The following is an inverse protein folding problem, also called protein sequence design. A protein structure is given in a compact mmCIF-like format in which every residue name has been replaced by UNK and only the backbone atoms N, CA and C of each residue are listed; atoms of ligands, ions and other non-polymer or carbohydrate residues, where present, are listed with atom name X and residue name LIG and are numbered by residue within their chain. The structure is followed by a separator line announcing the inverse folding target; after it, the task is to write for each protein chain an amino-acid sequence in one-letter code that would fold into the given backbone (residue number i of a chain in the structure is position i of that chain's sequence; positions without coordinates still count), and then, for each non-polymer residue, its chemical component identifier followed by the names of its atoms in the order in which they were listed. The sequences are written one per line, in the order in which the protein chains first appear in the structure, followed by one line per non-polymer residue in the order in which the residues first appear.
data_IF_064029367427
#
_entry.id   IF_064029367427
#
_cell.length_a   1.000
_cell.length_b   1.000
_cell.length_c   1.000
_cell.angle_alpha   90.00
_cell.angle_beta   90.00
_cell.angle_gamma   90.00
#
_symmetry.space_group_name_H-M   'P 1'
#
loop_
_entity.id
_entity.type
_entity.pdbx_description
1 polymer ?
#
# COMPACT_ATOMS: atom_id res chain seq x y z
N UNK A 1 59.60 4.90 -35.42
CA UNK A 1 58.02 5.44 -35.91
C UNK A 1 57.23 4.39 -35.75
N UNK A 2 57.12 3.74 -34.50
CA UNK A 2 55.37 4.33 -34.16
C UNK A 2 54.61 3.43 -34.75
N UNK A 3 53.66 2.86 -33.59
CA UNK A 3 52.18 1.68 -33.85
C UNK A 3 52.58 0.49 -34.21
N UNK A 4 52.19 -0.32 -32.45
CA UNK A 4 52.02 -1.69 -32.52
C UNK A 4 51.51 -2.22 -31.21
N UNK A 5 50.68 -1.26 -30.39
CA UNK A 5 50.10 -1.65 -29.00
C UNK A 5 49.22 -1.37 -28.85
N UNK A 6 47.61 -1.91 -29.26
CA UNK A 6 46.13 -1.48 -28.99
C UNK A 6 45.25 -2.55 -29.47
N UNK A 7 45.83 -4.26 -29.36
CA UNK A 7 44.49 -4.74 -29.18
C UNK A 7 43.71 -5.07 -27.95
N UNK A 8 42.58 -4.29 -28.92
CA UNK A 8 41.36 -5.04 -28.44
C UNK A 8 41.10 -5.56 -27.44
N UNK A 9 41.15 -5.00 -25.86
CA UNK A 9 40.19 -5.55 -24.31
C UNK A 9 38.89 -4.66 -25.03
N UNK A 10 37.88 -5.05 -25.47
CA UNK A 10 36.72 -5.16 -25.66
C UNK A 10 35.99 -6.11 -25.29
N UNK A 11 36.16 -6.99 -24.27
CA UNK A 11 35.49 -7.81 -23.49
C UNK A 11 34.14 -6.96 -22.89
N UNK A 12 33.18 -6.70 -24.15
CA UNK A 12 31.46 -6.21 -23.76
C UNK A 12 31.23 -6.38 -21.98
N UNK A 13 30.94 -5.44 -21.36
CA UNK A 13 30.32 -5.26 -20.24
C UNK A 13 29.06 -5.22 -21.03
N UNK A 14 28.44 -5.96 -21.10
CA UNK A 14 27.24 -5.91 -21.56
C UNK A 14 26.22 -6.03 -19.83
N UNK A 15 25.24 -5.18 -19.70
CA UNK A 15 25.02 -4.87 -18.90
C UNK A 15 23.62 -6.18 -18.31
N UNK A 16 23.62 -7.28 -17.49
CA UNK A 16 23.44 -8.18 -17.02
C UNK A 16 22.04 -7.72 -16.95
N UNK A 17 21.00 -8.02 -18.23
CA UNK A 17 19.50 -7.72 -17.91
C UNK A 17 18.65 -8.63 -17.00
N UNK A 18 19.13 -7.97 -15.38
CA UNK A 18 18.30 -8.89 -14.60
C UNK A 18 16.91 -9.18 -15.16
N UNK A 19 16.87 -10.57 -14.69
CA UNK A 19 15.52 -11.39 -15.42
C UNK A 19 14.48 -10.28 -14.05
N UNK A 20 13.50 -9.97 -14.55
CA UNK A 20 12.35 -9.61 -13.68
C UNK A 20 12.70 -10.94 -12.47
N UNK A 21 12.14 -10.81 -11.09
CA UNK A 21 11.55 -11.94 -10.57
C UNK A 21 10.71 -12.44 -10.60
N UNK A 22 10.17 -13.94 -10.94
CA UNK A 22 9.63 -14.00 -10.79
C UNK A 22 8.85 -14.77 -9.78
N UNK A 23 7.67 -14.90 -9.26
CA UNK A 23 6.71 -14.99 -8.55
C UNK A 23 5.53 -16.40 -8.71
N UNK A 24 5.81 -17.46 -8.31
CA UNK A 24 4.49 -18.40 -8.44
C UNK A 24 3.48 -17.90 -7.51
N UNK A 25 2.04 -17.43 -7.63
CA UNK A 25 0.91 -17.08 -6.99
C UNK A 25 0.55 -18.24 -6.05
N UNK A 26 0.64 -18.05 -4.89
CA UNK A 26 -0.19 -19.22 -4.00
C UNK A 26 -1.30 -18.83 -3.12
N UNK A 27 -2.33 -19.02 -3.72
CA UNK A 27 -3.95 -18.42 -3.10
C UNK A 27 -4.02 -18.94 -1.21
N UNK A 28 -4.04 -18.25 0.09
CA UNK A 28 -4.64 -19.32 1.09
C UNK A 28 -6.16 -19.12 1.24
N UNK A 29 -6.29 -20.12 1.93
CA UNK A 29 -7.36 -20.07 2.75
C UNK A 29 -8.06 -19.19 3.80
N UNK A 30 -8.37 -17.88 3.67
CA UNK A 30 -9.00 -17.23 5.00
C UNK A 30 -9.94 -18.52 5.48
N UNK A 31 -10.17 -18.37 7.18
CA UNK A 31 -11.14 -18.56 7.57
C UNK A 31 -12.55 -17.51 7.61
N UNK A 32 -13.79 -17.79 7.50
CA UNK A 32 -14.69 -17.62 6.98
C UNK A 32 -14.88 -15.57 7.71
N UNK A 33 -14.48 -15.39 9.43
CA UNK A 33 -14.61 -14.39 9.57
C UNK A 33 -13.68 -12.99 8.36
N UNK A 34 -12.16 -13.90 8.22
CA UNK A 34 -11.43 -13.15 7.13
C UNK A 34 -11.71 -12.88 5.58
N UNK A 35 -12.36 -14.12 5.42
CA UNK A 35 -12.64 -14.02 4.03
C UNK A 35 -14.10 -13.47 3.73
N UNK A 36 -15.22 -12.47 4.74
CA UNK A 36 -16.10 -11.69 4.38
C UNK A 36 -15.99 -10.71 4.12
N UNK A 37 -16.41 -10.32 2.52
CA UNK A 37 -15.82 -8.84 2.01
C UNK A 37 -16.12 -7.39 2.45
N UNK A 38 -17.19 -7.18 3.90
CA UNK A 38 -17.08 -6.10 4.53
C UNK A 38 -16.44 -5.94 5.32
N UNK A 39 -15.33 -6.45 5.73
CA UNK A 39 -14.32 -6.34 6.82
C UNK A 39 -13.96 -4.98 5.84
N UNK A 40 -13.89 -5.19 4.81
CA UNK A 40 -12.79 -4.43 4.07
C UNK A 40 -11.32 -3.64 4.93
N UNK A 41 -10.41 -4.47 3.71
CA UNK A 41 -8.90 -4.29 4.26
C UNK A 41 -8.06 -3.78 3.67
N UNK A 42 -7.29 -2.85 3.92
CA UNK A 42 -6.41 -1.19 3.86
C UNK A 42 -4.93 -1.77 4.28
N UNK A 43 -4.46 -2.57 4.69
CA UNK A 43 -2.81 -3.29 4.86
C UNK A 43 -2.91 -4.00 5.17
N UNK A 44 -1.25 -4.76 5.17
CA UNK A 44 -0.82 -5.40 5.79
C UNK A 44 0.77 -5.10 6.49
N UNK A 45 1.04 -5.66 7.64
CA UNK A 45 2.12 -5.81 8.41
C UNK A 45 2.53 -6.64 8.73
N UNK A 46 4.12 -6.80 9.08
CA UNK A 46 5.09 -8.19 9.60
C UNK A 46 5.27 -7.32 10.90
N UNK A 47 4.78 -7.98 12.29
CA UNK A 47 5.70 -7.31 13.54
C UNK A 47 5.80 -8.91 14.43
N UNK A 48 7.07 -9.05 14.87
CA UNK A 48 7.59 -10.12 15.38
C UNK A 48 7.50 -11.59 14.80
N UNK A 49 6.23 -12.90 15.42
CA UNK A 49 5.73 -14.06 13.93
C UNK A 49 4.49 -13.71 14.37
N UNK A 50 4.04 -12.96 13.72
CA UNK A 50 2.52 -12.47 13.12
C UNK A 50 2.32 -11.78 11.75
N UNK A 51 1.72 -11.88 10.98
CA UNK A 51 1.07 -11.23 10.01
C UNK A 51 -0.11 -10.56 10.92
N UNK A 52 0.24 -9.21 10.75
CA UNK A 52 -1.13 -8.78 11.25
C UNK A 52 -1.79 -7.60 10.07
N UNK A 53 -3.12 -7.84 9.87
CA UNK A 53 -4.48 -7.63 8.51
C UNK A 53 -5.29 -6.41 9.72
N UNK A 54 -5.25 -5.38 8.63
CA UNK A 54 -5.85 -4.13 8.51
C UNK A 54 -7.12 -3.80 8.26
N UNK A 55 -8.15 -4.35 8.93
CA UNK A 55 -10.02 -3.60 8.72
C UNK A 55 -9.63 -2.22 8.97
N UNK A 56 -10.16 -1.47 7.82
CA UNK A 56 -10.45 0.06 7.16
C UNK A 56 -11.54 0.38 8.64
N UNK A 57 -12.33 -0.35 9.31
CA UNK A 57 -13.01 0.04 10.40
C UNK A 57 -14.31 0.70 10.10
N UNK A 58 -14.55 1.04 8.82
CA UNK A 58 -15.39 2.11 8.08
C UNK A 58 -16.31 2.27 9.08
N UNK A 59 -17.12 3.96 8.75
CA UNK A 59 -17.78 4.17 9.86
C UNK A 59 -19.01 3.99 8.94
N UNK A 60 -18.85 4.48 7.91
CA UNK A 60 -20.66 4.33 6.93
C UNK A 60 -21.00 2.74 7.28
N UNK A 61 -19.99 1.58 7.25
CA UNK A 61 -20.52 0.64 7.38
C UNK A 61 -20.83 -0.01 8.89
N UNK A 62 -20.45 1.18 9.76
CA UNK A 62 -20.61 0.89 11.34
C UNK A 62 -19.64 -0.65 11.83
N UNK A 63 -18.79 -0.81 11.12
CA UNK A 63 -18.15 -1.78 10.87
C UNK A 63 -16.63 -1.29 12.50
N UNK A 64 -16.57 -3.03 13.00
CA UNK A 64 -15.75 -2.94 14.57
C UNK A 64 -14.59 -2.19 14.18
N UNK A 65 -13.66 -1.79 14.95
CA UNK A 65 -12.25 -0.83 15.26
C UNK A 65 -11.43 -2.10 15.81
N UNK A 66 -10.72 -2.78 14.67
CA UNK A 66 -10.35 -4.20 14.70
C UNK A 66 -8.80 -4.41 13.74
N UNK A 67 -8.03 -5.27 14.54
CA UNK A 67 -7.43 -6.11 13.26
C UNK A 67 -7.29 -7.38 13.65
N UNK A 68 -6.51 -8.11 13.02
CA UNK A 68 -6.44 -9.26 12.88
C UNK A 68 -4.97 -10.04 13.01
N UNK A 69 -4.39 -10.96 13.58
CA UNK A 69 -3.45 -11.20 13.43
C UNK A 69 -3.10 -13.06 13.18
N UNK A 70 -2.27 -13.28 12.56
CA UNK A 70 -2.19 -14.54 12.31
C UNK A 70 -0.74 -14.94 12.26
N UNK A 71 -0.24 -16.16 12.69
CA UNK A 71 0.87 -16.74 13.09
C UNK A 71 1.53 -17.11 11.63
N UNK A 72 2.84 -16.58 11.52
CA UNK A 72 3.82 -16.93 10.38
C UNK A 72 3.56 -18.57 10.46
N UNK A 73 4.07 -18.78 11.16
CA UNK A 73 4.19 -20.44 11.24
C UNK A 73 2.89 -21.24 10.68
N UNK A 74 1.90 -20.65 11.34
CA UNK A 74 0.40 -20.89 10.17
C UNK A 74 0.30 -21.25 9.01
N UNK A 75 0.75 -20.09 7.97
CA UNK A 75 0.48 -19.72 6.93
C UNK A 75 1.51 -20.77 6.55
N UNK A 76 2.83 -20.45 6.70
CA UNK A 76 3.79 -21.74 6.43
C UNK A 76 2.92 -23.16 6.64
N UNK A 77 2.62 -23.37 7.55
CA UNK A 77 1.41 -24.92 7.34
C UNK A 77 0.68 -24.90 7.00
N UNK A 78 -0.14 -24.03 6.32
CA UNK A 78 -1.06 -23.82 5.48
C UNK A 78 -0.47 -23.96 3.67
N UNK A 79 0.35 -23.05 3.82
CA UNK A 79 1.11 -23.22 2.53
C UNK A 79 1.84 -24.63 1.70
N UNK A 80 1.99 -25.59 2.77
CA UNK A 80 2.04 -27.26 2.72
C UNK A 80 1.14 -27.77 2.73
N UNK A 81 -0.32 -27.77 3.68
CA UNK A 81 -1.51 -28.04 3.52
C UNK A 81 -2.70 -27.34 3.13
N UNK A 82 -3.32 -27.42 2.18
CA UNK A 82 -4.34 -26.57 1.34
C UNK A 82 -5.62 -26.45 2.55
N UNK A 83 -5.43 -27.68 3.54
CA UNK A 83 -6.51 -27.85 4.21
C UNK A 83 -6.75 -27.41 5.41
N UNK A 84 -5.38 -27.32 5.85
CA UNK A 84 -5.04 -26.37 7.34
C UNK A 84 -6.14 -25.82 7.67
N UNK A 85 -6.86 -25.36 8.65
CA UNK A 85 -7.71 -24.00 9.13
C UNK A 85 -6.98 -23.37 9.88
N UNK A 86 -6.77 -22.14 9.32
CA UNK A 86 -5.91 -21.22 9.52
C UNK A 86 -6.12 -20.48 11.00
N UNK A 87 -5.70 -20.48 12.00
CA UNK A 87 -6.45 -19.89 12.99
C UNK A 87 -6.08 -18.45 13.25
N UNK A 88 -6.77 -17.72 14.10
CA UNK A 88 -6.25 -16.19 13.73
C UNK A 88 -6.80 -15.51 14.96
N UNK A 89 -6.74 -14.60 15.66
CA UNK A 89 -6.81 -13.57 16.34
C UNK A 89 -7.24 -12.39 16.33
N UNK A 90 -8.58 -11.83 17.00
CA UNK A 90 -8.75 -10.38 16.71
C UNK A 90 -8.27 -9.56 17.76
N UNK A 91 -7.67 -8.39 17.34
CA UNK A 91 -7.25 -7.13 18.68
C UNK A 91 -8.29 -6.52 18.40
N UNK A 92 -9.11 -5.51 19.15
CA UNK A 92 -9.67 -4.24 19.69
C UNK A 92 -8.65 -3.34 19.30
N UNK A 93 -9.10 -2.25 18.81
CA UNK A 93 -8.89 -0.74 18.35
C UNK A 93 -9.22 0.31 19.41
N UNK A 94 -8.23 0.31 20.28
CA UNK A 94 -8.82 1.18 21.87
C UNK A 94 -8.46 2.39 21.30
N UNK A 95 -9.63 3.30 21.89
CA UNK A 95 -9.70 5.06 21.57
C UNK A 95 -9.28 5.16 20.44
N UNK A 96 -10.27 4.83 19.46
CA UNK A 96 -10.29 5.29 18.18
C UNK A 96 -11.48 5.79 18.02
N UNK A 97 -12.28 6.03 18.65
CA UNK A 97 -13.55 6.69 18.75
C UNK A 97 -13.53 8.06 19.40
N UNK A 98 -12.51 8.51 20.29
CA UNK A 98 -11.45 9.68 21.03
C UNK A 98 -11.43 10.36 19.81
N UNK A 99 -10.35 9.65 18.80
CA UNK A 99 -9.76 10.11 17.84
C UNK A 99 -10.45 10.81 16.70
N UNK A 100 -11.59 9.65 16.61
CA UNK A 100 -12.95 10.52 15.67
C UNK A 100 -13.46 11.31 15.99
N UNK A 101 -13.68 11.48 17.24
CA UNK A 101 -14.84 13.07 17.76
C UNK A 101 -13.48 13.82 17.72
N UNK A 102 -12.08 13.86 18.62
CA UNK A 102 -11.53 15.12 17.77
C UNK A 102 -11.25 15.70 16.27
N UNK A 103 -11.40 14.34 15.31
CA UNK A 103 -11.34 15.06 13.87
C UNK A 103 -12.89 15.50 13.26
N UNK A 104 -13.69 15.24 14.04
CA UNK A 104 -15.11 15.42 13.93
C UNK A 104 -15.14 17.48 14.48
N UNK A 105 -14.58 17.70 15.62
CA UNK A 105 -14.61 18.53 16.20
C UNK A 105 -14.08 20.01 15.41
N UNK A 106 -12.73 19.22 14.68
CA UNK A 106 -12.09 20.05 13.89
C UNK A 106 -12.57 20.12 12.67
N UNK A 107 -13.95 19.38 11.99
CA UNK A 107 -14.65 20.21 10.97
C UNK A 107 -14.08 18.76 9.68
N UNK A 108 -13.25 17.88 10.28
CA UNK A 108 -13.22 16.41 8.98
C UNK A 108 -14.10 15.30 9.30
N UNK A 109 -13.97 14.87 8.49
CA UNK A 109 -15.23 13.52 8.53
C UNK A 109 -14.54 12.47 8.20
N UNK A 110 -14.08 11.32 9.15
CA UNK A 110 -13.74 9.98 8.95
C UNK A 110 -14.47 9.18 7.97
N UNK A 111 -13.86 8.51 7.46
CA UNK A 111 -14.39 7.27 6.73
C UNK A 111 -13.90 6.01 7.33
N UNK A 112 -12.55 5.52 6.88
CA UNK A 112 -11.51 4.41 7.47
C UNK A 112 -10.25 4.77 8.05
N UNK A 113 -9.56 3.51 8.20
CA UNK A 113 -7.99 3.33 8.16
C UNK A 113 -7.67 2.58 6.74
N UNK A 114 -6.72 3.63 5.88
CA UNK A 114 -6.05 3.40 4.84
C UNK A 114 -4.84 2.93 4.77
N UNK A 115 -3.99 3.23 5.95
CA UNK A 115 -2.63 2.51 5.78
C UNK A 115 -1.86 1.73 7.21
N UNK A 116 -1.45 1.20 7.38
CA UNK A 116 -0.53 0.37 8.48
C UNK A 116 1.17 0.04 8.19
N UNK A 117 1.67 0.66 9.32
CA UNK A 117 2.97 -0.03 9.53
C UNK A 117 3.07 -0.16 11.03
N UNK A 118 3.92 -1.60 10.85
CA UNK A 118 4.33 -1.76 12.92
C UNK A 118 5.88 -1.69 12.54
N UNK A 119 5.93 -1.09 13.39
CA UNK A 119 7.61 -1.22 14.04
C UNK A 119 7.57 -1.49 15.45
N UNK A 120 7.83 -2.56 15.30
CA UNK A 120 8.16 -3.34 17.05
C UNK A 120 6.80 -3.09 17.40
N UNK A 121 6.67 -2.86 18.54
CA UNK A 121 5.42 -2.98 19.07
C UNK A 121 4.80 -1.85 19.45
N UNK A 122 5.40 -0.51 18.24
CA UNK A 122 4.39 0.55 18.12
C UNK A 122 3.82 0.30 16.23
N UNK A 123 2.72 1.36 16.18
CA UNK A 123 1.78 1.10 14.86
C UNK A 123 1.43 2.43 14.90
N UNK A 124 1.31 2.56 13.66
CA UNK A 124 1.26 3.85 13.02
C UNK A 124 -0.27 3.45 12.33
N UNK A 125 -0.94 4.20 12.06
CA UNK A 125 -2.16 4.24 10.55
C UNK A 125 -2.60 5.40 10.33
N UNK A 126 -2.83 5.87 9.27
CA UNK A 126 -3.22 6.88 8.41
C UNK A 126 -4.66 6.05 8.17
N UNK A 127 -5.93 7.62 8.30
CA UNK A 127 -7.15 7.66 8.03
C UNK A 127 -7.61 8.85 7.24
N UNK A 128 -8.12 8.04 6.51
CA UNK A 128 -9.16 8.83 5.09
C UNK A 128 -10.20 9.57 5.69
N UNK A 129 -10.48 10.55 5.18
CA UNK A 129 -11.73 11.33 5.42
C UNK A 129 -12.66 11.50 4.40
N UNK A 130 -13.28 11.88 4.06
CA UNK A 130 -14.69 12.24 3.04
C UNK A 130 -13.75 13.44 2.21
N UNK A 131 -13.99 13.20 1.26
CA UNK A 131 -13.34 14.04 -0.16
C UNK A 131 -13.56 15.54 -0.02
N UNK A 132 -14.40 15.79 0.99
CA UNK A 132 -14.48 17.67 0.91
C UNK A 132 -13.58 18.00 2.57
N UNK A 133 -12.82 16.84 3.36
CA UNK A 133 -12.50 16.81 3.96
C UNK A 133 -10.97 17.39 3.91
N UNK A 134 -9.92 18.45 4.18
CA UNK A 134 -8.69 19.28 3.71
C UNK A 134 -7.96 18.20 4.15
N UNK A 135 -7.91 17.61 5.26
CA UNK A 135 -6.38 16.71 5.78
C UNK A 135 -7.35 15.34 6.32
N UNK A 136 -6.24 14.31 5.59
CA UNK A 136 -6.05 12.93 5.94
C UNK A 136 -5.26 12.98 7.86
N UNK A 137 -5.31 12.43 8.21
CA UNK A 137 -4.90 11.94 9.90
C UNK A 137 -3.87 10.57 9.80
N UNK A 138 -2.60 10.93 10.49
CA UNK A 138 -2.05 9.66 11.04
C UNK A 138 -1.84 9.56 12.62
N UNK A 139 -2.20 8.55 12.78
CA UNK A 139 -2.60 8.03 14.27
C UNK A 139 -1.28 7.14 14.79
N UNK A 140 -1.05 6.81 15.95
CA UNK A 140 -0.15 6.20 16.74
C UNK A 140 -0.65 5.61 18.20
N UNK A 141 -0.23 4.24 17.80
CA UNK A 141 -0.60 3.18 19.12
C UNK A 141 0.30 2.32 19.21
N UNK A 142 0.29 1.72 20.49
CA UNK A 142 0.78 -0.02 20.95
C UNK A 142 0.15 -1.06 20.59
N UNK A 143 0.79 -2.16 20.09
CA UNK A 143 0.43 -3.13 19.48
C UNK A 143 0.99 -4.31 20.38
N UNK A 144 -0.30 -4.72 21.31
CA UNK A 144 -0.67 -5.28 22.41
C UNK A 144 -0.75 -6.39 22.22
N UNK A 145 -0.68 -7.52 23.15
CA UNK A 145 -0.91 -9.28 22.69
C UNK A 145 -2.39 -9.52 23.07
N UNK A 146 -3.44 -8.33 22.87
CA UNK A 146 -4.76 -8.44 23.07
C UNK A 146 -5.79 -7.57 22.59
N UNK A 147 -5.16 -6.30 22.35
CA UNK A 147 -5.21 -5.08 21.71
C UNK A 147 -4.45 -4.24 21.10
N UNK A 148 -4.82 -3.53 20.27
CA UNK A 148 -4.00 -2.25 19.82
C UNK A 148 -4.36 -0.86 20.70
N UNK A 149 -3.65 -0.51 21.60
CA UNK A 149 -4.30 1.07 22.50
C UNK A 149 -3.78 2.17 21.69
N UNK A 150 -4.46 2.85 20.82
CA UNK A 150 -4.14 4.10 20.30
C UNK A 150 -3.75 5.64 21.56
N UNK A 151 -2.67 5.99 21.00
CA UNK A 151 -2.61 7.00 21.68
C UNK A 151 -3.39 8.26 21.43
N UNK A 152 -4.30 8.72 22.25
CA UNK A 152 -4.79 9.95 21.95
C UNK A 152 -4.52 11.36 21.85
N UNK A 153 -3.33 11.89 22.16
CA UNK A 153 -2.48 12.81 21.84
C UNK A 153 -2.01 12.70 20.47
N UNK A 154 -1.70 12.18 19.81
CA UNK A 154 -1.37 11.57 18.87
C UNK A 154 -1.87 11.90 17.46
N UNK A 155 -2.52 12.90 17.41
CA UNK A 155 -3.41 13.09 15.88
C UNK A 155 -2.82 13.85 14.84
N UNK A 156 -1.92 13.66 13.92
CA UNK A 156 -1.50 14.19 13.39
C UNK A 156 -1.87 14.72 12.07
N UNK A 157 -2.61 15.89 11.42
CA UNK A 157 -2.88 16.17 10.54
C UNK A 157 -2.15 16.28 9.21
N UNK A 158 -2.88 15.52 8.14
CA UNK A 158 -1.97 15.57 6.64
C UNK A 158 -2.85 16.21 5.50
N UNK A 159 -2.49 17.31 5.37
CA UNK A 159 -3.47 17.91 3.93
C UNK A 159 -3.43 17.20 2.72
N UNK A 160 -4.42 17.13 2.49
CA UNK A 160 -4.55 16.14 1.03
C UNK A 160 -4.35 17.28 -0.21
N UNK A 161 -3.83 16.75 -0.93
CA UNK A 161 -2.90 17.40 -2.30
C UNK A 161 -3.95 17.81 -3.18
N UNK A 162 -3.89 18.82 -3.70
CA UNK A 162 -4.81 19.28 -4.58
C UNK A 162 -4.48 18.89 -6.00
N UNK A 163 -5.76 19.02 -6.82
CA UNK A 163 -5.51 18.97 -8.09
C UNK A 163 -5.20 20.50 -8.49
N UNK A 164 -5.08 20.62 -9.95
CA UNK A 164 -4.69 21.90 -10.25
C UNK A 164 -5.72 22.77 -10.29
N UNK A 165 -6.83 23.09 -10.27
CA UNK A 165 -8.39 23.72 -10.22
C UNK A 165 -9.03 23.70 -8.80
N UNK A 166 -7.22 23.44 -7.80
CA UNK A 166 -8.18 23.43 -6.24
C UNK A 166 -8.90 22.72 -5.73
N UNK A 167 -9.56 21.43 -6.20
CA UNK A 167 -10.27 20.30 -5.97
C UNK A 167 -9.67 19.07 -5.35
N UNK A 168 -9.82 18.55 -3.97
CA UNK A 168 -9.43 17.26 -3.93
C UNK A 168 -10.07 16.05 -4.73
N UNK A 169 -8.64 15.19 -4.48
CA UNK A 169 -8.30 13.90 -5.59
C UNK A 169 -10.02 13.13 -4.65
N UNK A 170 -11.07 12.53 -5.35
CA UNK A 170 -12.02 12.06 -5.39
C UNK A 170 -11.93 10.76 -4.47
N UNK A 171 -12.19 10.35 -3.05
CA UNK A 171 -11.60 8.70 -2.85
C UNK A 171 -10.23 8.76 -2.57
N UNK A 172 -9.48 9.69 -2.53
CA UNK A 172 -7.98 9.91 -1.83
C UNK A 172 -7.29 10.13 -0.80
N UNK A 173 -7.13 8.76 -0.02
CA UNK A 173 -6.46 9.56 0.94
C UNK A 173 -4.10 8.95 1.39
N UNK A 174 -4.19 8.64 2.31
CA UNK A 174 -2.28 8.10 2.18
C UNK A 174 -2.69 6.97 3.05
N UNK A 175 -2.58 5.89 1.50
CA UNK A 175 -2.92 4.85 1.86
C UNK A 175 -1.51 3.34 1.82
N UNK A 176 -0.76 4.43 1.97
CA UNK A 176 1.13 4.04 1.82
C UNK A 176 1.98 4.44 3.13
N UNK A 177 2.31 3.55 4.49
CA UNK A 177 3.68 4.25 5.43
C UNK A 177 5.10 3.35 4.96
N UNK A 178 5.35 4.07 5.11
CA UNK A 178 6.93 3.47 5.15
C UNK A 178 8.28 4.39 6.30
N UNK A 179 8.79 3.38 6.98
CA UNK A 179 9.92 3.62 8.18
C UNK A 179 11.01 3.35 7.01
N UNK A 180 12.23 4.35 7.03
CA UNK A 180 13.36 4.46 6.87
C UNK A 180 14.29 5.76 7.76
N UNK A 181 15.58 5.25 8.25
CA UNK A 181 16.49 5.92 8.91
C UNK A 181 16.04 7.28 10.43
N UNK A 182 14.54 5.98 11.20
CA UNK A 182 13.99 6.89 11.92
C UNK A 182 13.56 7.76 11.48
N UNK A 183 12.56 7.82 10.61
CA UNK A 183 11.66 8.73 9.83
C UNK A 183 10.60 8.16 9.07
N UNK A 184 9.08 8.62 9.67
CA UNK A 184 7.69 7.63 8.94
C UNK A 184 7.78 8.64 7.80
N UNK A 185 7.48 7.81 6.87
CA UNK A 185 6.67 8.68 5.41
C UNK A 185 5.46 7.98 5.18
N UNK A 186 4.47 9.18 4.58
CA UNK A 186 3.09 8.88 4.18
C UNK A 186 2.75 9.09 2.94
N UNK A 187 2.46 8.41 2.03
CA UNK A 187 2.38 8.46 0.62
C UNK A 187 1.13 8.77 0.70
N UNK A 188 0.62 9.75 -0.57
CA UNK A 188 -0.80 10.07 -1.09
C UNK A 188 -1.08 8.71 -1.96
N UNK A 189 -2.26 8.26 -2.17
CA UNK A 189 -2.19 7.13 -3.21
C UNK A 189 -2.45 8.05 -4.61
N UNK A 190 -2.58 8.71 -4.91
CA UNK A 190 -2.50 9.70 -6.00
C UNK A 190 -1.32 10.27 -5.86
N UNK A 191 0.52 9.77 -7.01
CA UNK A 191 1.31 10.54 -6.91
C UNK A 191 1.37 10.93 -8.48
N UNK A 192 0.72 11.67 -9.86
CA UNK A 192 0.31 11.72 -11.15
C UNK A 192 -0.01 13.44 -11.06
N UNK A 193 0.56 14.27 -10.16
CA UNK A 193 0.10 15.47 -10.32
C UNK A 193 1.24 16.14 -11.45
N UNK A 194 0.20 16.90 -11.96
CA UNK A 194 0.97 17.43 -13.59
C UNK A 194 2.71 18.33 -13.00
N UNK A 195 2.29 19.17 -11.85
CA UNK A 195 3.55 19.82 -11.54
C UNK A 195 4.57 19.04 -10.14
N UNK A 196 4.25 18.72 -9.11
CA UNK A 196 4.80 18.67 -7.84
C UNK A 196 4.29 17.22 -7.52
N UNK A 197 4.85 16.01 -7.02
CA UNK A 197 4.65 15.32 -6.47
C UNK A 197 5.07 14.88 -4.81
N UNK A 198 4.74 14.64 -3.57
CA UNK A 198 5.25 14.43 -2.61
C UNK A 198 5.15 13.86 -1.79
N UNK A 199 5.89 13.38 -1.04
CA UNK A 199 5.58 12.63 0.08
C UNK A 199 5.89 12.98 2.05
N UNK A 200 4.94 13.19 2.33
CA UNK A 200 5.23 13.49 4.08
C UNK A 200 5.88 13.24 4.68
N UNK A 201 7.26 13.93 4.95
CA UNK A 201 8.25 13.17 6.30
C UNK A 201 7.73 13.62 7.50
N UNK A 202 7.67 12.46 8.60
CA UNK A 202 7.38 13.05 10.20
C UNK A 202 8.66 12.41 10.58
N UNK A 203 8.69 12.48 12.06
CA UNK A 203 9.59 12.71 13.04
C UNK A 203 9.14 11.60 14.05
N UNK A 204 9.28 10.08 13.76
CA UNK A 204 8.70 9.10 14.21
C UNK A 204 8.79 9.55 16.03
N UNK A 205 9.56 10.05 16.76
CA UNK A 205 9.83 10.22 18.06
C UNK A 205 9.33 11.60 18.28
N UNK A 206 8.71 12.49 17.67
CA UNK A 206 7.96 13.66 17.98
C UNK A 206 6.91 14.18 17.27
N UNK A 207 6.00 13.16 16.89
CA UNK A 207 4.60 12.98 16.35
C UNK A 207 3.72 13.69 17.01
N UNK A 208 3.62 14.16 18.38
CA UNK A 208 2.90 15.00 19.53
C UNK A 208 2.93 16.88 18.80
N UNK A 209 3.67 16.93 17.94
CA UNK A 209 3.88 18.26 17.40
C UNK A 209 2.51 18.65 16.52
N UNK A 210 1.97 17.76 15.98
CA UNK A 210 0.90 18.23 14.97
C UNK A 210 0.96 18.72 13.93
N UNK A 211 2.61 18.81 13.12
CA UNK A 211 2.82 18.30 11.74
C UNK A 211 3.83 17.68 11.10
N UNK A 212 3.75 17.64 9.94
CA UNK A 212 4.79 16.65 8.96
C UNK A 212 5.84 18.32 9.24
N UNK A 213 7.15 17.11 9.44
CA UNK A 213 8.63 17.87 9.01
C UNK A 213 8.77 18.34 7.77
N UNK A 214 8.11 17.78 7.15
CA UNK A 214 8.29 18.77 5.23
C UNK A 214 7.70 17.55 4.32
N UNK A 215 8.09 18.00 3.09
CA UNK A 215 7.81 16.68 2.25
C UNK A 215 8.98 16.54 1.36
N UNK A 216 9.02 15.06 0.54
CA UNK A 216 10.17 14.34 0.21
C UNK A 216 9.54 14.45 -1.37
N UNK A 217 10.67 14.74 -2.45
CA UNK A 217 9.83 14.83 -3.74
C UNK A 217 9.61 13.46 -3.97
N UNK A 218 8.77 12.85 -4.63
CA UNK A 218 8.39 11.31 -5.57
C UNK A 218 8.64 11.68 -6.98
N UNK A 219 8.92 10.99 -7.59
CA UNK A 219 8.91 10.65 -9.02
C UNK A 219 7.41 10.44 -9.62
N UNK A 220 6.57 11.13 -10.64
CA UNK A 220 5.65 10.76 -10.97
C UNK A 220 5.23 9.20 -11.16
N UNK A 221 4.04 8.65 -10.04
CA UNK A 221 3.74 7.18 -9.72
C UNK A 221 2.46 6.87 -10.38
N UNK A 222 2.16 6.66 -11.79
CA UNK A 222 0.93 6.38 -12.72
C UNK A 222 0.09 5.59 -11.82
N UNK A 223 -1.37 5.35 -11.60
CA UNK A 223 -2.44 4.73 -10.92
C UNK A 223 -2.33 4.60 -9.14
N UNK A 224 -2.53 3.90 -8.26
CA UNK A 224 -2.63 4.61 -7.05
C UNK A 224 -1.59 3.66 -6.69
N UNK A 225 -1.12 3.78 -5.73
CA UNK A 225 -0.43 3.01 -4.51
C UNK A 225 -1.04 3.11 -3.48
N UNK A 226 -1.42 1.76 -2.60
CA UNK A 226 -2.42 1.71 -2.04
C UNK A 226 -1.77 0.56 -0.84
N UNK A 227 -0.29 0.59 -0.64
CA UNK A 227 -0.06 -0.08 0.81
C UNK A 227 1.43 -0.34 -0.24
N UNK A 228 2.72 -0.52 1.12
CA UNK A 228 3.96 -0.33 1.21
C UNK A 228 4.59 -1.48 2.12
N UNK A 229 5.50 -2.11 1.54
CA UNK A 229 6.59 -2.97 2.86
C UNK A 229 7.85 -2.87 2.26
N UNK A 230 8.59 -2.74 3.32
CA UNK A 230 10.25 -2.79 3.34
C UNK A 230 10.92 -4.26 2.46
N UNK A 231 11.73 -3.76 1.53
CA UNK A 231 12.75 -4.47 0.35
C UNK A 231 13.74 -4.53 1.36
N UNK A 232 14.30 -3.72 2.27
CA UNK A 232 15.76 -4.07 2.36
C UNK A 232 16.66 -2.48 2.22
N UNK A 233 17.28 -2.05 3.32
CA UNK A 233 17.83 -0.18 2.93
C UNK A 233 17.04 0.72 2.62
N UNK A 234 17.19 1.19 1.81
CA UNK A 234 16.59 2.53 1.21
C UNK A 234 14.92 2.57 0.16
N UNK A 235 15.22 0.73 0.42
CA UNK A 235 14.19 0.56 -0.68
C UNK A 235 12.46 -0.21 -0.06
N UNK A 236 11.26 -0.12 -0.49
CA UNK A 236 10.45 -0.60 -0.85
C UNK A 236 9.74 -1.26 -2.11
N UNK A 237 8.58 -2.15 -1.49
CA UNK A 237 7.77 -2.45 -2.40
C UNK A 237 6.08 -2.29 -2.37
N UNK A 238 5.74 -1.66 -3.28
CA UNK A 238 4.53 -1.34 -3.34
C UNK A 238 3.71 -1.98 -3.99
N UNK A 239 2.35 -2.29 -4.21
CA UNK A 239 1.59 -2.26 -5.04
C UNK A 239 1.18 -1.00 -5.55
N UNK A 240 0.93 -1.19 -7.21
CA UNK A 240 0.34 -0.42 -7.81
C UNK A 240 -0.56 -0.81 -8.98
N UNK A 241 -1.65 0.36 -8.55
CA UNK A 241 -3.52 -0.70 -8.85
C UNK A 241 -3.95 0.22 -9.74
N UNK A 242 -4.40 0.46 -10.41
CA UNK A 242 -5.28 0.82 -11.42
C UNK A 242 -7.06 0.57 -11.60
N UNK A 243 -7.97 0.90 -10.77
CA UNK A 243 -9.09 0.57 -11.29
C UNK A 243 -10.29 1.50 -12.88
N UNK A 244 -10.49 0.91 -12.90
CA UNK A 244 -10.96 1.30 -14.13
C UNK A 244 -12.16 2.30 -14.23
N UNK A 245 -12.52 2.43 -13.17
CA UNK A 245 -13.69 3.09 -12.71
C UNK A 245 -14.19 4.22 -13.29
N UNK A 246 -14.94 5.01 -13.49
CA UNK A 246 -16.24 5.77 -14.23
C UNK A 246 -16.29 6.83 -13.50
N UNK A 247 -16.34 8.35 -13.86
CA UNK A 247 -16.64 9.22 -13.13
C UNK A 247 -15.28 10.04 -12.33
N UNK A 248 -15.57 10.08 -10.60
CA UNK A 248 -14.44 10.84 -10.46
C UNK A 248 -13.02 9.37 -10.30
N UNK A 249 -13.32 8.44 -10.47
CA UNK A 249 -12.07 7.46 -10.57
C UNK A 249 -11.07 7.69 -12.01
N UNK A 250 -11.95 8.48 -13.01
CA UNK A 250 -11.26 8.78 -14.28
C UNK A 250 -10.14 9.56 -13.79
N UNK A 251 -9.90 9.84 -13.11
CA UNK A 251 -8.49 11.07 -12.21
C UNK A 251 -7.50 10.08 -12.22
N UNK A 252 -7.51 8.62 -11.75
CA UNK A 252 -6.26 7.78 -12.00
C UNK A 252 -5.68 7.42 -13.05
N UNK A 253 -6.66 7.57 -14.21
CA UNK A 253 -6.17 7.48 -15.50
C UNK A 253 -5.10 8.58 -15.69
N UNK A 254 -3.94 7.30 -16.48
CA UNK A 254 -2.64 7.93 -17.35
C UNK A 254 -3.28 9.41 -18.66
N UNK A 255 -2.78 10.21 -18.84
CA UNK A 255 -2.79 10.67 -20.20
C UNK A 255 -2.40 9.95 -21.11
N UNK A 256 -3.12 9.45 -22.04
CA UNK A 256 -2.65 8.96 -23.64
C UNK A 256 -1.41 9.48 -24.10
N UNK A 257 -1.16 10.79 -23.76
CA UNK A 257 0.32 11.40 -24.00
C UNK A 257 1.29 10.68 -23.48
N UNK A 258 1.61 9.70 -22.66
CA UNK A 258 2.12 9.01 -22.11
C UNK A 258 1.66 7.33 -22.58
N UNK A 259 2.65 7.22 -23.23
CA UNK A 259 2.05 6.03 -23.77
C UNK A 259 2.41 4.72 -23.07
N UNK A 260 3.43 4.58 -22.10
CA UNK A 260 3.67 3.07 -21.79
C UNK A 260 3.03 2.89 -20.79
N UNK A 261 2.39 3.30 -19.58
CA UNK A 261 1.72 2.94 -18.53
C UNK A 261 0.37 3.47 -19.20
N UNK A 262 -0.32 4.48 -20.33
CA UNK A 262 -1.13 4.52 -20.94
C UNK A 262 -2.13 2.99 -21.35
N UNK A 263 -0.91 2.40 -22.29
CA UNK A 263 -1.08 0.79 -23.22
C UNK A 263 -1.16 0.01 -21.68
N UNK A 264 -1.01 -0.35 -20.67
CA UNK A 264 -1.22 -0.95 -19.81
C UNK A 264 -2.74 -0.94 -19.56
N UNK A 265 -3.75 -0.07 -19.38
CA UNK A 265 -4.91 -0.22 -19.26
C UNK A 265 -5.81 0.19 -19.81
N UNK A 266 -5.78 0.19 -21.44
CA UNK A 266 -6.40 0.26 -22.49
C UNK A 266 -6.87 -1.14 -22.44
N UNK A 267 -8.13 -1.32 -22.73
CA UNK A 267 -8.70 -2.22 -23.65
C UNK A 267 -8.52 -2.57 -24.81
N UNK A 268 -8.26 -3.70 -25.15
CA UNK A 268 -7.51 -3.91 -26.65
C UNK A 268 -9.14 -4.60 -27.63
N UNK A 269 -10.17 -5.29 -27.17
CA UNK A 269 -11.21 -5.64 -27.51
C UNK A 269 -12.50 -4.82 -27.36
N UNK A 270 -12.59 -3.93 -26.79
CA UNK A 270 -12.95 -2.07 -26.62
C UNK A 270 -12.36 -1.12 -26.73
N UNK A 271 -12.19 -0.54 -28.30
CA UNK A 271 -11.25 0.72 -28.20
C UNK A 271 -11.94 1.50 -27.65
N UNK A 272 -12.52 2.01 -26.79
CA UNK A 272 -13.26 3.12 -25.78
C UNK A 272 -12.98 2.72 -24.64
N UNK A 273 -12.84 1.44 -23.97
CA UNK A 273 -12.89 0.98 -23.15
C UNK A 273 -11.30 0.75 -22.31
N UNK A 274 -11.52 0.63 -20.72
CA UNK A 274 -10.36 0.49 -19.97
C UNK A 274 -10.23 -0.71 -19.12
N UNK A 275 -9.25 -1.41 -19.07
CA UNK A 275 -8.83 -2.38 -17.75
C UNK A 275 -8.52 -2.04 -16.21
N UNK A 276 -8.98 -2.78 -15.58
CA UNK A 276 -8.15 -2.65 -14.21
C UNK A 276 -6.46 -3.42 -14.67
N UNK A 277 -6.06 -2.53 -13.63
CA UNK A 277 -4.50 -3.00 -14.00
C UNK A 277 -3.52 -3.31 -12.35
N UNK A 278 -2.75 -4.18 -12.00
CA UNK A 278 -2.13 -4.11 -10.65
C UNK A 278 -0.82 -4.45 -11.01
N UNK A 279 0.15 -4.02 -10.79
CA UNK A 279 1.71 -4.42 -10.42
C UNK A 279 2.18 -4.18 -9.26
N UNK A 280 3.59 -4.88 -8.70
CA UNK A 280 4.45 -4.20 -8.43
C UNK A 280 5.03 -3.44 -8.62
N UNK A 281 5.59 -2.14 -7.93
CA UNK A 281 6.74 -0.96 -7.84
C UNK A 281 7.73 -1.65 -6.75
N UNK A 282 9.44 -1.42 -7.18
CA UNK A 282 9.96 -0.74 -6.55
C UNK A 282 9.81 0.72 -6.18
N UNK A 283 9.64 1.23 -4.60
CA UNK A 283 10.67 2.49 -4.43
C UNK A 283 11.78 2.42 -3.42
N UNK A 284 12.34 3.63 -4.32
CA UNK A 284 13.70 3.70 -3.46
C UNK A 284 13.90 4.89 -3.02
N UNK A 285 14.19 5.53 -1.76
CA UNK A 285 14.54 6.76 -1.16
C UNK A 285 16.50 6.91 -1.46
N UNK A 286 16.53 7.87 -2.42
CA UNK A 286 18.10 8.67 -2.71
C UNK A 286 18.13 9.31 -2.92
N UNK A 287 19.14 10.09 -2.44
CA UNK A 287 19.31 11.91 -2.09
C UNK A 287 18.24 12.54 -1.80
N UNK A 288 17.03 12.01 -0.91
CA UNK A 288 16.47 12.16 0.01
C UNK A 288 14.96 12.50 -1.74
N UNK A 289 14.89 11.79 -2.44
CA UNK A 289 13.92 11.65 -3.59
C UNK A 289 13.63 10.10 -3.65
N UNK A 290 12.37 10.37 -3.58
CA UNK A 290 11.69 8.39 -3.82
C UNK A 290 11.58 8.60 -5.23
N UNK A 291 12.20 7.06 -6.18
CA UNK A 291 11.99 7.10 -7.03
C UNK A 291 11.53 5.53 -7.41
N UNK A 292 10.81 5.14 -8.36
CA UNK A 292 10.12 4.09 -8.46
C UNK A 292 10.55 3.26 -9.85
N UNK A 293 10.16 1.60 -9.78
CA UNK A 293 10.50 1.02 -11.00
C UNK A 293 9.60 0.12 -11.28
N UNK A 294 9.25 -0.60 -11.86
CA UNK A 294 8.17 -2.07 -12.16
C UNK A 294 8.98 -2.99 -11.58
N UNK A 295 8.13 -4.15 -10.90
CA UNK A 295 8.97 -4.96 -10.32
C UNK A 295 8.45 -6.49 -11.07
N UNK A 296 6.88 -6.44 -10.76
CA UNK A 296 6.41 -7.70 -11.37
C UNK A 296 5.15 -7.26 -11.79
N UNK A 297 4.61 -7.78 -12.87
CA UNK A 297 3.17 -7.58 -12.61
C UNK A 297 1.90 -8.62 -12.61
N UNK A 298 1.08 -8.59 -12.16
CA UNK A 298 0.10 -9.53 -11.19
C UNK A 298 -0.66 -10.15 -12.92
N UNK A 299 -0.55 -11.94 -13.26
CA UNK A 299 -1.72 -12.55 -14.00
C UNK A 299 -2.92 -11.89 -14.31
N UNK A 300 -3.17 -11.96 -15.28
CA UNK A 300 -4.84 -11.24 -15.88
C UNK A 300 -5.66 -11.93 -14.90
N UNK A 301 -5.74 -13.03 -14.64
CA UNK A 301 -6.99 -13.25 -13.46
C UNK A 301 -6.87 -12.51 -12.30
N UNK A 302 -5.61 -12.42 -11.92
CA UNK A 302 -5.39 -11.04 -10.49
C UNK A 302 -5.25 -9.77 -10.76
N UNK A 303 -5.75 -9.21 -11.96
CA UNK A 303 -5.60 -7.97 -12.56
C UNK A 303 -6.79 -6.93 -11.80
N UNK A 304 -7.66 -8.02 -11.48
CA UNK A 304 -9.03 -7.13 -10.89
C UNK A 304 -9.67 -7.42 -9.06
N UNK A 305 -9.06 -8.03 -8.70
CA UNK A 305 -8.69 -7.99 -7.52
C UNK A 305 -8.33 -6.30 -6.32
N UNK A 306 -9.29 -5.55 -5.96
CA UNK A 306 -9.16 -4.89 -5.43
C UNK A 306 -7.65 -4.59 -4.41
N UNK A 307 -6.58 -4.79 -4.76
CA UNK A 307 -5.57 -4.96 -3.63
C UNK A 307 -5.06 -3.90 -3.13
N UNK A 308 -4.97 -3.92 -1.26
CA UNK A 308 -5.02 -2.98 -0.81
C UNK A 308 -4.46 -2.84 0.59
N UNK A 309 -3.12 -4.04 0.64
CA UNK A 309 -2.51 -4.61 1.29
C UNK A 309 -1.11 -5.36 1.16
N UNK A 310 0.10 -5.44 1.68
CA UNK A 310 1.27 -6.02 1.20
C UNK A 310 2.13 -6.24 2.13
N UNK A 311 2.93 -7.52 2.45
CA UNK A 311 3.85 -7.65 3.43
C UNK A 311 4.98 -9.04 3.09
N UNK A 312 6.63 -8.23 2.95
CA UNK A 312 7.52 -9.11 2.79
C UNK A 312 7.49 -10.06 3.55
N UNK A 313 8.05 -11.38 3.37
CA UNK A 313 7.80 -12.42 3.75
C UNK A 313 8.63 -13.70 2.99
N UNK A 314 9.56 -14.08 3.74
CA UNK A 314 10.60 -14.92 3.36
C UNK A 314 11.40 -15.02 1.49
N UNK A 315 11.22 -13.49 1.39
CA UNK A 315 12.04 -13.21 0.05
C UNK A 315 10.36 -13.18 -1.15
N UNK A 316 9.49 -13.30 -0.55
CA UNK A 316 8.30 -13.37 -1.27
C UNK A 316 7.12 -11.74 -0.26
N UNK A 317 6.14 -11.93 -0.90
CA UNK A 317 4.86 -11.11 -0.93
C UNK A 317 3.73 -11.89 0.01
N UNK A 318 3.28 -11.60 0.75
CA UNK A 318 1.69 -11.88 1.59
C UNK A 318 1.14 -10.52 0.52
N UNK A 319 -0.18 -10.56 0.02
CA UNK A 319 -1.07 -9.51 -0.63
C UNK A 319 -2.52 -9.83 -0.19
N UNK A 320 -3.22 -8.76 -0.05
CA UNK A 320 -4.66 -9.23 0.19
C UNK A 320 -5.34 -8.11 -0.64
N UNK A 321 -6.31 -8.51 -1.05
CA UNK A 321 -7.37 -7.40 -1.40
C UNK A 321 -8.63 -7.35 0.03
N UNK A 322 -8.75 -5.36 -0.53
CA UNK A 322 -10.22 -5.04 0.18
C UNK A 322 -11.60 -6.19 -0.26
N UNK A 323 -12.57 -5.53 -0.64
CA UNK A 323 -13.37 -5.91 -0.25
C UNK A 323 -13.54 -7.04 -1.92
N UNK A 324 -13.77 -6.39 -2.91
CA UNK A 324 -13.90 -6.38 -4.33
C UNK A 324 -12.66 -7.43 -5.05
N UNK A 325 -13.35 -9.02 -5.07
CA UNK A 325 -12.95 -9.97 -6.13
C UNK A 325 -13.27 -9.68 -7.21
N UNK A 326 -13.21 -10.43 -8.61
CA UNK A 326 -13.48 -9.88 -9.69
C UNK A 326 -15.23 -10.26 -10.18
N UNK A 327 -15.45 -11.28 -9.20
CA UNK A 327 -17.28 -11.38 -9.53
C UNK A 327 -17.64 -11.62 -8.12
N UNK A 328 -19.01 -11.27 -8.01
CA UNK A 328 -20.04 -11.73 -7.02
C UNK A 328 -20.24 -12.87 -6.72
N UNK A 329 -20.45 -13.87 -5.50
CA UNK A 329 -20.47 -12.52 -4.27
C UNK A 329 -18.95 -12.79 -4.14
N UNK A 330 -18.61 -11.38 -3.24
CA UNK A 330 -17.14 -10.67 -3.53
C UNK A 330 -16.86 -11.38 -2.22
N UNK A 331 -15.18 -11.63 -1.79
CA UNK A 331 -14.67 -12.47 -1.10
C UNK A 331 -13.11 -11.53 -0.94
N UNK A 332 -12.79 -11.66 -0.05
CA UNK A 332 -11.56 -11.46 0.51
C UNK A 332 -10.50 -12.69 0.37
N UNK A 333 -9.03 -12.37 -0.36
CA UNK A 333 -8.36 -13.05 -1.03
C UNK A 333 -7.06 -12.90 -0.25
N UNK A 334 -6.42 -13.64 0.26
CA UNK A 334 -4.87 -13.73 0.53
C UNK A 334 -4.15 -14.52 -0.28
N UNK A 335 -3.31 -13.92 -0.94
CA UNK A 335 -1.72 -14.46 -1.80
C UNK A 335 -0.95 -14.74 -1.12
N UNK A 336 0.28 -15.46 -1.31
CA UNK A 336 1.58 -15.71 -1.48
C UNK A 336 2.37 -15.55 -2.56
N UNK A 337 3.32 -14.55 -3.09
CA UNK A 337 3.58 -14.12 -4.31
C UNK A 337 5.15 -14.70 -3.71
N UNK A 338 5.22 -16.18 -3.74
CA UNK A 338 6.40 -17.03 -4.25
C UNK A 338 7.37 -16.94 -4.58
N UNK A 339 8.53 -16.63 -4.38
CA UNK A 339 9.67 -16.37 -5.75
C UNK A 339 10.09 -17.50 -5.49
N UNK A 340 10.11 -17.46 -7.46
CA UNK A 340 10.80 -18.48 -7.93
C UNK A 340 12.53 -18.37 -8.17
N UNK A 341 13.14 -19.23 -7.80
CA UNK A 341 15.09 -19.58 -7.96
C UNK A 341 15.17 -18.92 -6.79
N UNK A 342 16.08 -19.41 -5.52
CA UNK A 342 17.51 -19.27 -5.19
C UNK A 342 18.08 -20.18 -5.71
#
# INVERSE_FOLDING_TARGET
MKFFAALLFWFSLLPALGQQPRFAVRRLRLPPELAYYDNQFSGLSISGNQLIIMSESRLQDKAEAKLYTVKLADLDHQLRDSTFALPYQKLPLQHLEKLRARMHQAGQSYEGLEAMLADGATIYFSVETATPSTNCYLLKGTLGPKAVVLDTTVLVPLPKPLAPGGAHIYNAGFEALAAVHKRLYAFFEYNYFPTANSVYELNERRLSNYSPLGQQPIAKVPFRVTDLTPAGGDRFVGINYFFKGDGGDAVYRTPASETANAALIVDKADKSGYKNYCRLITIELKNNQFSWQPLWEFPEQYRSYNWEGIAAYQGGYFIINDKYSPSKPYQTTLLYLQPLGK
#
